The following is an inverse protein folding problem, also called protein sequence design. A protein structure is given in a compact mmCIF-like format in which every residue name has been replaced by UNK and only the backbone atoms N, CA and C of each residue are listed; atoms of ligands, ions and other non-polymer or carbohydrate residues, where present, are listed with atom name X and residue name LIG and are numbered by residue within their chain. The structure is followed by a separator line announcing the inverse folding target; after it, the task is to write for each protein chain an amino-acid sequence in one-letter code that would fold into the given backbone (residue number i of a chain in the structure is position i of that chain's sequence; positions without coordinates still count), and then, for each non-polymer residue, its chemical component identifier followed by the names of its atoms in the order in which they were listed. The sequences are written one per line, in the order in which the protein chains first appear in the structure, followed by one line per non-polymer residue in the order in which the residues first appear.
data_IF_245562277712
#
_entry.id   IF_245562277712
#
_cell.length_a   1.000
_cell.length_b   1.000
_cell.length_c   1.000
_cell.angle_alpha   90.00
_cell.angle_beta   90.00
_cell.angle_gamma   90.00
#
_symmetry.space_group_name_H-M   'P 1'
#
loop_
_entity.id
_entity.type
_entity.pdbx_description
1 polymer ?
#
# COMPACT_ATOMS: atom_id res chain seq x y z
N UNK A 1 38.18 -20.23 -41.93
CA UNK A 1 38.46 -21.33 -41.75
C UNK A 1 37.30 -22.35 -40.12
N UNK A 2 37.36 -23.48 -40.54
CA UNK A 2 36.67 -24.52 -39.59
C UNK A 2 35.25 -23.83 -38.79
N UNK A 3 34.57 -24.00 -39.64
CA UNK A 3 33.44 -25.78 -39.75
C UNK A 3 34.01 -26.77 -39.14
N UNK A 4 32.97 -27.91 -38.03
CA UNK A 4 31.23 -28.21 -38.36
C UNK A 4 30.75 -28.71 -37.28
N UNK A 5 29.63 -28.35 -37.17
CA UNK A 5 28.12 -29.05 -36.55
C UNK A 5 28.37 -30.22 -35.71
N UNK A 6 27.54 -30.35 -34.60
CA UNK A 6 26.55 -31.50 -35.16
C UNK A 6 25.26 -31.57 -34.00
N UNK A 7 23.91 -31.58 -34.39
CA UNK A 7 22.36 -31.95 -33.72
C UNK A 7 22.60 -33.61 -33.28
N UNK A 8 21.54 -33.75 -32.30
CA UNK A 8 21.22 -34.87 -32.06
C UNK A 8 19.84 -34.68 -30.85
N UNK A 9 18.18 -34.60 -31.17
CA UNK A 9 17.27 -35.18 -30.49
C UNK A 9 17.33 -36.04 -29.35
N UNK A 10 16.76 -36.07 -28.50
CA UNK A 10 16.35 -37.53 -27.91
C UNK A 10 14.85 -37.18 -26.75
N UNK A 11 13.72 -37.28 -26.96
CA UNK A 11 12.57 -36.86 -26.07
C UNK A 11 12.75 -38.80 -25.05
N UNK A 12 12.38 -38.39 -24.06
CA UNK A 12 11.52 -39.60 -23.52
C UNK A 12 10.86 -39.25 -22.24
N UNK A 13 10.00 -39.27 -22.43
CA UNK A 13 8.44 -39.61 -21.53
C UNK A 13 9.19 -40.82 -20.33
N UNK A 14 8.36 -40.27 -19.12
CA UNK A 14 8.29 -41.60 -17.95
C UNK A 14 6.82 -41.17 -16.91
N UNK A 15 6.39 -41.59 -17.56
CA UNK A 15 4.82 -42.01 -16.37
C UNK A 15 4.74 -43.72 -16.07
N UNK A 16 5.06 -43.65 -14.77
CA UNK A 16 3.88 -44.38 -14.37
C UNK A 16 3.88 -45.02 -12.68
N UNK A 17 3.69 -44.71 -11.58
CA UNK A 17 2.73 -44.63 -10.97
C UNK A 17 2.77 -46.17 -9.73
N UNK A 18 1.78 -46.21 -8.51
CA UNK A 18 2.40 -46.13 -7.52
C UNK A 18 2.25 -47.20 -6.58
N UNK A 19 2.82 -47.10 -4.93
CA UNK A 19 2.59 -48.37 -4.38
C UNK A 19 2.03 -47.71 -2.66
N UNK A 20 1.23 -47.86 -2.60
CA UNK A 20 0.08 -48.30 -1.23
C UNK A 20 0.88 -49.02 -0.28
N UNK A 21 1.20 -48.62 0.76
CA UNK A 21 0.93 -49.76 1.84
C UNK A 21 0.17 -49.49 3.11
N UNK A 22 -0.81 -49.98 3.97
CA UNK A 22 -1.84 -49.90 5.04
C UNK A 22 -1.56 -50.63 5.85
N UNK A 23 -1.11 -49.62 7.56
CA UNK A 23 -1.45 -50.35 8.67
C UNK A 23 -1.06 -51.77 9.09
N UNK A 24 -0.48 -51.29 10.15
CA UNK A 24 -0.40 -52.25 11.63
C UNK A 24 -0.66 -51.66 12.84
N UNK A 25 -1.70 -51.58 13.66
CA UNK A 25 -2.12 -51.17 14.66
C UNK A 25 -1.58 -51.84 15.92
N UNK A 26 -1.19 -51.73 17.22
CA UNK A 26 -2.55 -52.39 17.95
C UNK A 26 -2.76 -52.28 19.54
N UNK A 27 -3.96 -52.19 19.81
CA UNK A 27 -4.86 -52.16 21.04
C UNK A 27 -4.03 -50.80 22.25
N UNK A 28 -5.82 -49.98 22.77
CA UNK A 28 -6.60 -50.49 23.35
C UNK A 28 -6.83 -49.81 24.72
N UNK A 29 -7.69 -49.06 25.02
CA UNK A 29 -8.18 -49.16 26.34
C UNK A 29 -7.91 -47.92 26.96
N UNK A 30 -8.91 -47.09 27.33
CA UNK A 30 -10.10 -47.13 27.85
C UNK A 30 -11.18 -45.68 27.78
N UNK A 31 -12.52 -45.82 27.32
CA UNK A 31 -13.02 -44.90 27.32
C UNK A 31 -13.58 -44.18 28.26
N UNK A 32 -13.77 -43.11 28.91
CA UNK A 32 -14.96 -41.74 29.20
C UNK A 32 -15.53 -41.30 29.06
N UNK A 33 -16.79 -40.75 28.73
CA UNK A 33 -17.47 -39.45 28.06
C UNK A 33 -18.01 -39.27 29.18
N UNK A 34 -18.24 -37.75 29.81
CA UNK A 34 -19.61 -37.33 30.18
C UNK A 34 -19.61 -35.84 30.35
N UNK A 35 -20.44 -35.07 29.38
CA UNK A 35 -21.12 -34.18 29.39
C UNK A 35 -20.27 -32.34 30.22
N UNK A 36 -20.87 -31.41 29.58
CA UNK A 36 -21.05 -30.25 29.75
C UNK A 36 -21.41 -29.93 30.66
N UNK A 37 -21.33 -28.93 31.96
CA UNK A 37 -22.45 -27.78 31.96
C UNK A 37 -21.42 -26.23 32.24
N UNK A 38 -22.57 -25.69 32.26
CA UNK A 38 -22.36 -24.37 32.34
C UNK A 38 -22.63 -23.66 33.78
N UNK A 39 -21.72 -22.86 34.55
CA UNK A 39 -22.46 -21.79 35.40
C UNK A 39 -21.37 -20.78 35.81
N UNK A 40 -21.92 -19.41 35.98
CA UNK A 40 -21.85 -18.13 36.32
C UNK A 40 -20.63 -18.03 37.17
N UNK A 41 -19.91 -17.14 37.44
CA UNK A 41 -19.42 -15.63 37.86
C UNK A 41 -19.42 -16.07 39.21
N UNK A 42 -17.87 -15.30 40.14
CA UNK A 42 -18.07 -14.74 41.25
C UNK A 42 -16.96 -14.33 41.54
N UNK A 43 -16.93 -12.90 41.91
CA UNK A 43 -15.33 -12.10 42.33
C UNK A 43 -14.86 -12.48 44.00
N UNK A 44 -13.84 -12.80 43.68
CA UNK A 44 -13.12 -12.95 45.38
C UNK A 44 -11.63 -11.75 45.43
N UNK A 45 -12.30 -10.95 46.17
CA UNK A 45 -11.38 -10.15 46.76
C UNK A 45 -10.36 -10.80 48.44
N UNK A 46 -9.13 -10.78 48.10
CA UNK A 46 -8.68 -10.55 49.25
C UNK A 46 -8.44 -10.34 50.31
N UNK A 47 -9.00 -10.63 51.61
CA UNK A 47 -8.59 -10.32 53.08
C UNK A 47 -7.41 -10.41 53.37
N UNK A 48 -7.35 -9.23 53.87
CA UNK A 48 -6.02 -9.18 54.75
C UNK A 48 -5.93 -10.13 55.78
N UNK A 49 -4.96 -10.97 56.45
CA UNK A 49 -4.48 -11.22 57.62
C UNK A 49 -3.36 -11.22 57.93
N UNK A 50 -2.96 -10.38 59.20
CA UNK A 50 -1.54 -10.44 59.53
C UNK A 50 -1.72 -11.52 60.47
N UNK A 51 -0.31 -12.03 60.23
CA UNK A 51 0.57 -13.14 61.84
C UNK A 51 2.21 -12.68 61.74
N UNK A 52 2.23 -12.25 62.66
CA UNK A 52 3.33 -11.81 63.06
C UNK A 52 4.62 -13.30 63.32
N UNK A 53 5.91 -13.35 62.99
CA UNK A 53 6.97 -14.30 63.06
C UNK A 53 8.37 -13.97 62.51
N UNK A 54 9.36 -13.52 63.42
CA UNK A 54 10.32 -13.01 62.77
C UNK A 54 10.74 -14.34 62.09
N UNK A 55 11.47 -13.87 61.02
CA UNK A 55 12.58 -15.19 60.19
C UNK A 55 13.62 -14.47 59.98
N UNK A 56 14.53 -14.49 60.18
CA UNK A 56 15.68 -14.06 59.36
C UNK A 56 16.23 -14.53 57.80
N UNK A 57 16.01 -14.01 56.63
CA UNK A 57 16.41 -14.17 55.40
C UNK A 57 17.13 -13.47 54.78
N UNK A 58 18.20 -13.90 54.54
CA UNK A 58 19.60 -13.59 53.61
C UNK A 58 19.06 -13.00 52.26
N UNK A 59 19.24 -11.96 51.56
CA UNK A 59 18.70 -11.96 50.50
C UNK A 59 19.91 -11.82 49.76
N UNK A 60 19.86 -13.44 48.68
CA UNK A 60 20.84 -13.08 47.70
C UNK A 60 20.33 -12.38 46.20
N UNK A 61 20.81 -11.93 45.08
CA UNK A 61 20.31 -11.54 43.76
C UNK A 61 19.61 -12.75 43.29
N UNK A 62 18.41 -12.24 43.02
CA UNK A 62 17.55 -12.84 42.35
C UNK A 62 17.57 -13.08 40.45
N UNK A 63 18.48 -13.58 40.32
CA UNK A 63 18.53 -13.94 38.60
C UNK A 63 16.78 -14.33 38.33
N UNK A 64 16.47 -13.35 37.28
CA UNK A 64 15.23 -13.74 36.48
C UNK A 64 15.49 -14.14 35.32
N UNK A 65 15.64 -15.68 35.53
CA UNK A 65 16.20 -16.70 33.84
C UNK A 65 14.34 -15.92 33.04
N UNK A 66 13.75 -15.49 32.55
CA UNK A 66 12.50 -15.50 31.39
C UNK A 66 12.98 -16.45 30.74
N UNK A 67 12.76 -17.61 30.73
CA UNK A 67 12.31 -18.86 30.21
C UNK A 67 11.18 -18.89 29.57
N UNK A 68 11.03 -18.24 28.19
CA UNK A 68 9.73 -18.39 27.26
C UNK A 68 10.06 -20.02 26.43
N UNK A 69 9.12 -20.55 27.37
CA UNK A 69 8.40 -21.80 26.85
C UNK A 69 7.36 -21.94 25.65
N UNK A 70 7.93 -21.70 24.17
CA UNK A 70 6.97 -21.59 23.36
C UNK A 70 6.80 -22.88 23.31
N UNK A 71 5.48 -23.06 23.64
CA UNK A 71 4.46 -23.94 23.30
C UNK A 71 4.42 -23.91 21.49
N UNK A 72 5.43 -24.66 20.97
CA UNK A 72 4.84 -25.08 19.40
C UNK A 72 4.03 -25.17 19.37
N UNK A 73 3.25 -24.65 18.32
CA UNK A 73 2.11 -24.64 17.62
C UNK A 73 3.30 -24.72 16.06
N UNK A 74 2.89 -25.20 15.83
CA UNK A 74 3.63 -25.77 14.02
C UNK A 74 2.78 -24.56 12.82
N UNK A 75 3.37 -23.56 13.12
CA UNK A 75 3.22 -22.30 11.93
C UNK A 75 3.62 -23.02 10.81
N UNK A 76 2.96 -23.31 9.58
CA UNK A 76 3.36 -23.84 8.18
C UNK A 76 3.90 -22.32 7.64
N UNK A 77 3.70 -21.33 8.12
CA UNK A 77 4.33 -20.22 7.82
C UNK A 77 5.81 -19.85 7.53
N UNK A 78 6.49 -19.68 6.66
CA UNK A 78 7.70 -19.73 6.67
C UNK A 78 8.21 -18.64 7.43
N UNK A 79 9.23 -18.52 8.40
CA UNK A 79 9.67 -17.59 9.05
C UNK A 79 11.22 -17.35 8.79
N UNK A 80 11.33 -16.08 8.89
CA UNK A 80 12.44 -15.46 8.65
C UNK A 80 13.07 -14.80 9.60
N UNK A 81 14.26 -15.72 10.14
CA UNK A 81 15.07 -15.23 11.48
C UNK A 81 16.42 -13.80 11.11
N UNK A 82 16.05 -12.89 11.14
CA UNK A 82 16.94 -11.20 11.04
C UNK A 82 17.87 -11.18 12.37
N UNK A 83 19.34 -11.47 11.80
CA UNK A 83 19.97 -11.49 12.62
C UNK A 83 20.91 -10.05 12.36
N UNK A 84 20.80 -9.20 14.03
CA UNK A 84 20.97 -7.79 14.06
C UNK A 84 22.41 -7.18 13.50
N UNK A 85 21.95 -6.37 12.23
CA UNK A 85 23.10 -5.54 11.80
C UNK A 85 23.98 -4.57 12.28
N UNK A 86 24.71 -3.95 12.21
CA UNK A 86 25.55 -2.85 13.13
C UNK A 86 25.73 -1.64 12.25
N UNK A 87 25.43 -1.71 10.93
CA UNK A 87 25.58 -0.82 10.08
C UNK A 87 24.68 -1.09 8.71
N UNK A 88 24.04 -0.07 7.81
CA UNK A 88 24.42 -0.59 6.68
C UNK A 88 24.28 0.87 5.50
N UNK A 89 24.96 0.67 4.59
CA UNK A 89 25.66 1.51 3.79
C UNK A 89 25.43 1.26 2.51
N UNK A 90 25.52 1.62 1.11
CA UNK A 90 25.50 1.41 -0.14
C UNK A 90 24.81 1.99 -0.93
N UNK A 91 24.16 1.43 -2.29
CA UNK A 91 23.41 1.95 -3.39
C UNK A 91 22.65 1.20 -3.74
N UNK A 92 21.29 1.76 -3.37
CA UNK A 92 20.17 0.62 -4.12
C UNK A 92 19.04 1.26 -4.98
N UNK A 93 19.12 0.59 -6.40
CA UNK A 93 18.20 0.95 -7.51
C UNK A 93 16.79 -0.13 -7.22
N UNK A 94 15.66 0.70 -6.80
CA UNK A 94 14.25 0.10 -6.12
C UNK A 94 13.74 0.31 -7.79
N UNK A 95 12.88 -0.96 -7.81
CA UNK A 95 11.71 -1.64 -8.93
C UNK A 95 10.67 0.11 -8.82
N UNK A 96 9.96 -0.14 -10.10
CA UNK A 96 9.14 0.98 -9.80
C UNK A 96 8.14 1.21 -9.14
N UNK A 97 7.37 1.91 -9.25
CA UNK A 97 6.33 2.21 -8.26
C UNK A 97 5.03 1.53 -8.41
N UNK A 98 4.40 0.82 -7.67
CA UNK A 98 3.21 0.08 -7.66
C UNK A 98 2.09 0.91 -8.26
N UNK A 99 2.00 1.99 -7.62
CA UNK A 99 0.98 2.99 -7.83
C UNK A 99 1.10 3.50 -9.06
N UNK A 100 2.42 3.89 -9.66
CA UNK A 100 2.57 4.78 -10.59
C UNK A 100 2.40 4.03 -11.97
N UNK A 101 3.02 2.42 -11.40
CA UNK A 101 2.72 1.34 -12.83
C UNK A 101 1.82 1.33 -13.12
N UNK A 102 0.34 1.05 -12.10
CA UNK A 102 -1.07 1.06 -13.14
C UNK A 102 -1.58 2.44 -13.21
N UNK A 103 -1.59 3.40 -12.34
CA UNK A 103 -1.78 4.60 -13.60
C UNK A 103 -1.34 4.87 -15.01
N UNK A 104 0.17 4.53 -15.06
CA UNK A 104 0.60 4.81 -16.28
C UNK A 104 -0.32 3.64 -16.88
N UNK A 105 -0.12 2.46 -16.80
CA UNK A 105 -0.71 1.43 -17.49
C UNK A 105 -2.15 1.91 -17.94
N UNK A 106 -3.01 2.44 -17.04
CA UNK A 106 -4.26 2.54 -17.60
C UNK A 106 -4.35 4.11 -18.54
N UNK A 107 -3.29 4.83 -18.25
CA UNK A 107 -3.62 5.98 -19.01
C UNK A 107 -2.96 5.86 -20.38
N UNK A 108 -2.13 5.16 -20.80
CA UNK A 108 -1.60 4.10 -21.84
C UNK A 108 -2.89 3.61 -22.68
N UNK A 109 -3.56 2.48 -21.90
CA UNK A 109 -4.39 2.22 -22.47
C UNK A 109 -5.60 3.31 -22.63
N UNK A 110 -5.98 4.30 -21.83
CA UNK A 110 -6.84 4.75 -22.53
C UNK A 110 -6.73 5.94 -23.65
N UNK A 111 -5.28 5.94 -23.84
CA UNK A 111 -4.87 7.16 -24.74
C UNK A 111 -5.18 6.96 -26.33
N UNK A 112 -4.81 7.60 -26.98
CA UNK A 112 -4.45 7.39 -28.20
C UNK A 112 -2.99 7.37 -28.77
N UNK A 113 -2.86 6.51 -29.48
CA UNK A 113 -1.62 6.02 -29.94
C UNK A 113 -0.68 4.93 -29.34
N UNK A 114 0.54 4.53 -29.13
CA UNK A 114 1.24 3.75 -28.68
C UNK A 114 2.28 4.38 -27.83
N UNK A 115 2.10 3.25 -26.34
CA UNK A 115 3.03 4.10 -25.45
C UNK A 115 4.10 3.04 -24.88
N UNK A 116 5.21 3.43 -24.97
CA UNK A 116 5.76 2.36 -23.92
C UNK A 116 6.24 2.78 -22.90
N UNK A 117 6.43 1.66 -21.81
CA UNK A 117 5.87 1.78 -20.23
C UNK A 117 7.24 1.47 -19.88
N UNK A 118 8.26 2.05 -19.37
CA UNK A 118 10.02 1.58 -19.13
C UNK A 118 9.73 1.31 -17.64
N UNK A 119 10.86 0.52 -17.02
CA UNK A 119 10.74 -0.19 -15.30
C UNK A 119 9.54 -0.45 -14.76
N UNK A 120 8.91 -0.82 -15.53
CA UNK A 120 7.64 -1.52 -15.04
C UNK A 120 7.95 -2.33 -13.69
N UNK A 121 7.00 -2.35 -12.63
CA UNK A 121 7.05 -3.15 -10.93
C UNK A 121 6.78 -4.72 -11.44
N UNK A 122 7.31 -5.86 -11.47
CA UNK A 122 6.96 -6.81 -11.63
C UNK A 122 6.38 -7.06 -10.01
N UNK A 123 5.11 -7.40 -10.01
CA UNK A 123 3.92 -7.52 -9.02
C UNK A 123 3.35 -7.92 -9.62
N UNK A 124 2.44 -8.63 -8.37
CA UNK A 124 0.70 -9.28 -9.33
C UNK A 124 0.04 -8.10 -9.07
N UNK A 125 -0.35 -7.19 -8.34
CA UNK A 125 -0.98 -5.82 -8.52
C UNK A 125 -0.80 -5.21 -10.55
N UNK A 126 0.47 -5.24 -10.86
CA UNK A 126 0.56 -5.50 -12.15
C UNK A 126 0.42 -6.03 -13.04
N UNK A 127 0.73 -7.72 -12.36
CA UNK A 127 0.25 -8.91 -13.74
C UNK A 127 -1.36 -8.77 -13.91
N UNK A 128 -1.91 -8.68 -13.04
CA UNK A 128 -3.51 -8.41 -12.85
C UNK A 128 -4.10 -7.41 -13.87
N UNK A 129 -3.11 -5.82 -13.77
CA UNK A 129 -4.13 -5.04 -14.63
C UNK A 129 -3.44 -5.50 -15.95
N UNK A 130 -2.01 -5.93 -16.02
CA UNK A 130 -1.87 -6.16 -17.54
C UNK A 130 -2.75 -7.46 -18.16
N UNK A 131 -3.27 -8.40 -17.26
CA UNK A 131 -3.88 -9.31 -17.56
C UNK A 131 -5.65 -8.77 -18.05
N UNK A 132 -6.37 -7.72 -17.32
CA UNK A 132 -7.31 -6.86 -17.24
C UNK A 132 -7.43 -6.46 -18.55
N UNK A 133 -6.08 -5.63 -19.20
CA UNK A 133 -5.84 -4.65 -20.86
C UNK A 133 -6.34 -5.66 -21.39
N UNK A 134 -5.73 -6.62 -21.56
CA UNK A 134 -5.92 -7.96 -22.46
C UNK A 134 -6.93 -8.70 -22.68
N UNK A 135 -8.09 -9.03 -21.43
CA UNK A 135 -8.85 -8.80 -21.78
C UNK A 135 -9.81 -8.18 -22.26
N UNK A 136 -9.71 -6.66 -21.76
CA UNK A 136 -10.38 -5.89 -22.52
C UNK A 136 -10.21 -5.74 -24.09
N UNK A 137 -9.33 -6.38 -24.60
CA UNK A 137 -8.94 -6.79 -25.88
C UNK A 137 -7.45 -6.06 -26.14
N UNK A 138 -7.04 -5.48 -25.43
CA UNK A 138 -5.90 -4.47 -26.08
C UNK A 138 -4.66 -4.81 -26.59
N UNK A 139 -3.83 -4.32 -27.31
CA UNK A 139 -2.53 -5.14 -27.64
C UNK A 139 -1.77 -4.69 -27.10
N UNK A 140 -0.95 -5.70 -25.52
CA UNK A 140 0.14 -5.52 -24.64
C UNK A 140 1.06 -6.35 -24.66
N UNK A 141 2.21 -5.39 -25.03
CA UNK A 141 3.69 -7.10 -25.20
C UNK A 141 4.09 -6.24 -24.39
N UNK A 142 4.78 -7.42 -23.59
CA UNK A 142 5.65 -7.39 -22.49
C UNK A 142 6.93 -7.94 -22.41
N UNK A 143 8.13 -6.78 -22.14
CA UNK A 143 9.50 -7.81 -22.06
C UNK A 143 9.63 -7.30 -20.83
N UNK A 144 9.62 -8.93 -20.22
CA UNK A 144 10.37 -9.06 -18.73
C UNK A 144 11.79 -8.91 -18.78
N UNK A 145 12.24 -9.15 -19.55
CA UNK A 145 14.11 -8.54 -19.44
C UNK A 145 14.62 -7.21 -19.24
N UNK A 146 13.68 -6.42 -20.08
CA UNK A 146 13.92 -5.14 -20.23
C UNK A 146 12.97 -4.59 -18.90
N UNK A 147 12.20 -5.12 -18.23
CA UNK A 147 11.03 -4.47 -17.39
C UNK A 147 10.22 -3.25 -18.04
N UNK A 148 10.13 -3.79 -20.03
CA UNK A 148 9.15 -2.65 -20.02
C UNK A 148 7.84 -3.56 -21.03
N UNK A 149 6.83 -2.34 -20.93
CA UNK A 149 5.80 -2.96 -22.11
C UNK A 149 5.49 -1.78 -22.78
N UNK A 150 4.86 -2.33 -23.67
CA UNK A 150 4.53 -1.81 -25.26
C UNK A 150 3.00 -1.84 -24.60
N UNK A 151 1.98 -0.81 -24.60
CA UNK A 151 0.63 -0.64 -24.77
C UNK A 151 0.23 0.13 -25.82
N UNK A 152 -0.94 -0.91 -26.96
CA UNK A 152 -1.67 0.36 -27.75
C UNK A 152 -3.22 0.98 -27.45
N UNK A 153 -3.12 2.01 -27.05
CA UNK A 153 -4.19 2.89 -26.32
C UNK A 153 -5.08 2.32 -27.12
N UNK A 154 -6.56 2.68 -26.50
CA UNK A 154 -7.74 2.17 -27.30
C UNK A 154 -8.72 3.99 -27.64
N UNK A 155 -7.89 5.36 -27.31
CA UNK A 155 -8.50 6.20 -27.38
C UNK A 155 -9.67 6.53 -26.42
N UNK A 156 -9.88 5.65 -25.46
CA UNK A 156 -10.91 6.10 -24.45
C UNK A 156 -12.22 5.07 -24.66
N UNK A 157 -11.91 4.09 -25.74
CA UNK A 157 -13.35 3.46 -25.77
C UNK A 157 -12.59 1.51 -25.72
N UNK A 158 -12.98 0.75 -24.93
CA UNK A 158 -11.94 -0.76 -24.99
C UNK A 158 -12.74 -1.33 -26.14
N UNK A 159 -11.96 -2.16 -26.70
CA UNK A 159 -11.89 -2.84 -28.26
C UNK A 159 -12.58 -4.47 -27.73
N UNK A 160 -12.85 -4.77 -26.48
CA UNK A 160 -13.56 -5.83 -26.10
C UNK A 160 -14.83 -5.86 -26.51
N UNK A 161 -15.92 -6.27 -27.32
CA UNK A 161 -17.46 -5.96 -27.43
C UNK A 161 -17.78 -5.20 -28.77
N UNK A 162 -17.18 -5.54 -29.78
CA UNK A 162 -18.02 -5.32 -30.73
C UNK A 162 -19.03 -6.17 -31.46
N UNK A 163 -18.77 -7.28 -30.14
CA UNK A 163 -19.94 -8.80 -31.07
C UNK A 163 -20.89 -8.37 -29.88
N UNK A 164 -22.29 -8.74 -29.90
CA UNK A 164 -23.56 -8.61 -29.08
C UNK A 164 -23.00 -9.59 -27.49
N UNK A 165 -23.33 -8.43 -25.98
CA UNK A 165 -23.82 -8.79 -25.29
C UNK A 165 -23.02 -10.08 -24.30
N UNK A 166 -22.13 -10.03 -24.08
CA UNK A 166 -21.19 -10.50 -23.61
C UNK A 166 -20.59 -10.22 -21.73
N UNK A 167 -20.98 -10.38 -20.73
CA UNK A 167 -20.29 -10.15 -19.68
C UNK A 167 -18.73 -10.45 -19.22
N UNK A 168 -18.32 -9.36 -19.48
CA UNK A 168 -16.36 -9.04 -19.32
C UNK A 168 -16.55 -9.22 -18.07
N UNK A 169 -15.55 -10.60 -17.82
CA UNK A 169 -15.20 -10.85 -16.28
C UNK A 169 -13.73 -10.11 -15.81
N UNK A 170 -13.12 -9.44 -15.38
CA UNK A 170 -12.39 -8.43 -14.93
C UNK A 170 -11.57 -9.28 -13.63
N UNK A 171 -10.68 -10.58 -13.81
CA UNK A 171 -10.09 -10.73 -11.85
C UNK A 171 -8.92 -9.75 -11.60
N UNK A 172 -8.91 -9.33 -10.92
CA UNK A 172 -7.92 -8.52 -10.26
C UNK A 172 -7.23 -9.03 -8.86
N UNK A 173 -7.37 -10.13 -8.75
CA UNK A 173 -6.70 -10.77 -6.93
C UNK A 173 -6.82 -9.96 -6.19
N UNK A 174 -5.74 -9.41 -5.62
CA UNK A 174 -5.61 -8.26 -4.58
C UNK A 174 -5.15 -7.19 -4.96
N UNK A 175 -5.43 -6.63 -6.32
CA UNK A 175 -4.86 -5.23 -6.99
C UNK A 175 -5.95 -4.12 -6.43
N UNK A 176 -5.96 -3.87 -5.57
CA UNK A 176 -6.55 -2.38 -4.82
C UNK A 176 -6.52 -1.73 -5.94
N UNK A 177 -5.27 -1.28 -6.30
CA UNK A 177 -4.80 -0.20 -6.88
C UNK A 177 -4.95 -0.33 -8.79
N UNK A 178 -5.51 -1.39 -9.20
CA UNK A 178 -6.05 -1.89 -10.31
C UNK A 178 -7.17 -2.08 -10.21
N UNK A 179 -8.44 -2.51 -9.44
CA UNK A 179 -9.29 -2.22 -8.91
C UNK A 179 -10.25 -0.95 -9.15
N UNK A 180 -10.07 -0.01 -8.31
CA UNK A 180 -10.85 0.99 -8.47
C UNK A 180 -10.86 1.96 -9.43
N UNK A 181 -8.93 2.33 -10.08
CA UNK A 181 -9.33 2.94 -11.83
C UNK A 181 -9.77 2.23 -12.71
N UNK A 182 -9.69 0.94 -12.59
CA UNK A 182 -10.50 -0.13 -13.88
C UNK A 182 -11.88 0.12 -13.91
N UNK A 183 -12.63 -0.36 -12.46
CA UNK A 183 -14.12 -0.23 -12.46
C UNK A 183 -14.45 1.62 -13.09
N UNK A 184 -13.83 2.99 -12.42
CA UNK A 184 -14.46 4.10 -12.94
C UNK A 184 -14.09 3.83 -14.98
N UNK A 185 -12.38 3.70 -14.97
CA UNK A 185 -12.70 3.46 -16.53
C UNK A 185 -13.51 2.66 -17.52
N UNK A 186 -13.64 1.25 -16.79
CA UNK A 186 -15.08 0.72 -17.98
C UNK A 186 -16.15 1.53 -17.53
N UNK A 187 -16.47 1.96 -16.76
CA UNK A 187 -17.91 2.43 -16.54
C UNK A 187 -17.99 3.92 -17.28
N UNK A 188 -16.97 5.08 -17.72
CA UNK A 188 -16.62 5.92 -18.29
C UNK A 188 -16.40 5.83 -19.80
N UNK A 189 -15.73 4.58 -20.42
CA UNK A 189 -15.21 4.02 -21.74
C UNK A 189 -16.46 4.13 -22.37
N UNK A 190 -17.78 3.33 -21.38
CA UNK A 190 -19.31 3.10 -21.86
C UNK A 190 -18.92 1.88 -22.76
N UNK A 191 -20.04 1.61 -23.76
CA UNK A 191 -20.12 0.75 -24.71
C UNK A 191 -21.26 -0.30 -24.58
N UNK A 192 -21.71 -1.22 -25.23
CA UNK A 192 -22.88 -1.71 -25.18
C UNK A 192 -22.72 -2.93 -24.62
N UNK A 193 -22.13 -2.65 -22.99
CA UNK A 193 -21.29 -4.03 -22.03
C UNK A 193 -21.55 -4.04 -21.09
N UNK A 194 -21.70 -5.33 -20.45
CA UNK A 194 -21.34 -5.34 -18.83
C UNK A 194 -20.09 -6.04 -18.41
N UNK A 195 -19.75 -5.36 -17.15
CA UNK A 195 -18.39 -5.97 -16.36
C UNK A 195 -18.71 -6.17 -15.20
N UNK A 196 -17.79 -7.55 -14.79
CA UNK A 196 -17.79 -8.01 -13.44
C UNK A 196 -16.17 -7.88 -13.12
N UNK A 197 -16.08 -6.91 -12.14
CA UNK A 197 -14.56 -6.65 -11.72
C UNK A 197 -14.79 -7.49 -10.24
N UNK A 198 -13.54 -8.60 -10.10
CA UNK A 198 -13.65 -9.36 -8.71
C UNK A 198 -12.50 -9.96 -8.23
N UNK A 199 -11.98 -10.57 -7.51
CA UNK A 199 -10.70 -10.86 -6.92
C UNK A 199 -10.67 -12.18 -5.97
N UNK A 200 -9.96 -12.28 -5.19
CA UNK A 200 -10.35 -13.26 -4.38
C UNK A 200 -10.31 -12.79 -2.87
N UNK A 201 -10.81 -13.77 -1.92
CA UNK A 201 -11.61 -13.15 -0.80
C UNK A 201 -11.48 -12.02 -0.10
N UNK A 202 -10.04 -12.00 0.31
CA UNK A 202 -9.28 -10.88 0.76
C UNK A 202 -9.59 -9.61 0.33
N UNK A 203 -10.15 -9.57 -1.23
CA UNK A 203 -10.53 -8.25 -2.49
C UNK A 203 -11.96 -7.76 -2.11
N UNK A 204 -12.52 -9.20 -1.23
CA UNK A 204 -14.04 -9.59 -1.19
C UNK A 204 -14.53 -8.48 0.00
N UNK A 205 -13.11 -7.97 0.85
CA UNK A 205 -13.37 -7.63 2.23
C UNK A 205 -12.40 -5.95 2.27
N UNK A 206 -12.15 -5.36 0.79
CA UNK A 206 -11.57 -4.08 0.61
C UNK A 206 -12.66 -3.14 -0.13
N UNK A 207 -12.69 -2.26 0.82
CA UNK A 207 -13.78 -1.46 0.48
C UNK A 207 -13.63 -0.76 -1.20
N UNK A 208 -14.92 -0.19 -1.79
CA UNK A 208 -15.11 0.43 -2.88
C UNK A 208 -16.55 1.33 -2.86
N UNK A 209 -17.16 0.65 -1.96
CA UNK A 209 -18.64 1.28 -2.00
C UNK A 209 -18.58 3.18 -2.13
N UNK A 210 -17.98 3.73 -1.72
CA UNK A 210 -17.90 5.14 -2.26
C UNK A 210 -17.64 5.39 -3.10
N UNK A 211 -16.35 4.88 -4.67
CA UNK A 211 -16.20 4.96 -5.45
C UNK A 211 -17.52 4.84 -6.59
N UNK A 212 -18.56 3.61 -6.10
CA UNK A 212 -19.56 3.23 -6.31
C UNK A 212 -20.83 3.92 -6.33
N UNK A 213 -20.63 4.67 -5.12
CA UNK A 213 -22.09 5.91 -4.77
C UNK A 213 -21.51 7.05 -5.49
N UNK A 214 -20.44 7.22 -5.79
CA UNK A 214 -19.76 8.18 -6.63
C UNK A 214 -20.17 7.83 -7.92
N UNK A 215 -19.59 7.17 -8.87
CA UNK A 215 -20.06 6.88 -9.77
C UNK A 215 -21.65 6.78 -10.62
N UNK A 216 -22.46 6.17 -9.13
CA UNK A 216 -23.53 6.59 -9.11
C UNK A 216 -24.50 7.63 -9.21
N UNK A 217 -23.88 8.62 -8.36
CA UNK A 217 -24.21 10.85 -8.56
C UNK A 217 -24.28 10.84 -9.82
N UNK A 218 -23.18 10.20 -10.64
CA UNK A 218 -22.52 11.06 -12.03
C UNK A 218 -23.32 10.01 -13.57
N UNK A 219 -24.77 9.67 -12.82
CA UNK A 219 -25.57 8.75 -13.49
C UNK A 219 -24.74 7.33 -14.24
N UNK A 220 -24.13 6.85 -13.58
CA UNK A 220 -23.82 5.25 -14.23
C UNK A 220 -24.53 4.05 -13.06
N UNK A 221 -24.82 3.43 -14.12
CA UNK A 221 -25.62 1.73 -13.81
C UNK A 221 -24.33 0.73 -13.15
N UNK A 222 -23.66 0.96 -11.89
CA UNK A 222 -22.89 0.44 -11.45
C UNK A 222 -23.50 -0.16 -9.82
N UNK A 223 -23.41 -1.45 -9.59
CA UNK A 223 -23.71 -2.06 -8.09
C UNK A 223 -22.05 -2.79 -7.72
N UNK A 224 -21.92 -2.94 -6.04
CA UNK A 224 -21.09 -3.85 -5.33
C UNK A 224 -22.01 -4.61 -4.90
N UNK A 225 -21.34 -5.48 -4.25
CA UNK A 225 -22.20 -6.58 -2.85
C UNK A 225 -22.54 -5.29 -2.05
N UNK A 226 -23.77 -5.71 -0.87
CA UNK A 226 -24.37 -5.20 0.00
C UNK A 226 -22.87 -5.02 1.12
N UNK A 227 -22.20 -5.47 1.02
CA UNK A 227 -20.62 -5.09 2.09
C UNK A 227 -19.53 -3.92 1.52
N UNK A 228 -20.49 -3.37 0.81
CA UNK A 228 -19.72 -2.10 -0.25
C UNK A 228 -18.19 -2.73 -0.45
N UNK A 229 -18.10 -3.70 -0.78
CA UNK A 229 -17.06 -4.21 -1.50
C UNK A 229 -17.38 -5.45 -2.90
N UNK A 230 -15.65 -5.30 -3.67
CA UNK A 230 -15.81 -6.21 -4.42
C UNK A 230 -16.82 -7.69 -4.59
N UNK A 231 -17.72 -8.34 -5.47
CA UNK A 231 -17.71 -8.40 -6.64
C UNK A 231 -18.27 -6.70 -7.31
N UNK A 232 -17.78 -5.96 -8.19
CA UNK A 232 -18.38 -4.77 -8.97
C UNK A 232 -18.52 -5.16 -10.27
N UNK A 233 -20.04 -5.09 -10.16
CA UNK A 233 -21.10 -4.92 -11.31
C UNK A 233 -20.88 -3.69 -12.26
N UNK A 234 -20.34 -3.53 -13.53
CA UNK A 234 -20.53 -2.45 -14.19
C UNK A 234 -22.02 -2.64 -15.24
N UNK A 235 -22.84 -2.26 -15.63
CA UNK A 235 -23.41 -2.03 -16.92
C UNK A 235 -23.38 -0.60 -17.74
N UNK A 236 -22.58 -0.89 -18.48
CA UNK A 236 -21.57 0.66 -19.06
C UNK A 236 -22.53 1.33 -20.23
N UNK A 237 -23.28 0.17 -20.48
CA UNK A 237 -24.34 1.07 -21.63
C UNK A 237 -24.83 2.71 -21.58
N UNK A 238 -24.31 2.71 -22.70
CA UNK A 238 -24.25 4.89 -22.95
C UNK A 238 -23.18 5.56 -22.06
N UNK A 239 -22.17 4.64 -21.43
CA UNK A 239 -20.89 5.30 -20.66
C UNK A 239 -21.49 6.23 -19.50
N UNK A 240 -20.89 7.26 -19.21
CA UNK A 240 -20.79 7.69 -18.25
C UNK A 240 -21.22 9.41 -18.38
N UNK A 241 -22.47 9.67 -18.11
CA UNK A 241 -23.24 10.55 -18.10
C UNK A 241 -22.74 12.45 -17.88
N UNK A 242 -22.02 12.62 -16.40
CA UNK A 242 -21.05 13.50 -16.02
C UNK A 242 -22.49 13.90 -14.88
N UNK A 243 -22.40 15.34 -14.63
CA UNK A 243 -22.73 16.21 -13.38
C UNK A 243 -22.44 16.19 -12.24
N UNK A 244 -22.57 16.17 -11.23
CA UNK A 244 -22.11 16.70 -10.03
C UNK A 244 -22.13 15.46 -8.72
N UNK A 245 -20.50 14.93 -8.47
CA UNK A 245 -20.51 14.03 -7.17
C UNK A 245 -19.95 14.61 -6.14
N UNK A 246 -20.50 14.21 -4.66
CA UNK A 246 -19.83 14.54 -3.66
C UNK A 246 -19.14 13.67 -3.22
N UNK A 247 -17.98 13.69 -2.69
CA UNK A 247 -17.03 12.74 -2.34
C UNK A 247 -16.17 12.96 -0.88
N UNK A 248 -16.24 12.37 -0.08
CA UNK A 248 -15.28 12.73 1.30
C UNK A 248 -13.82 12.18 1.26
N UNK A 249 -13.03 13.12 1.01
CA UNK A 249 -11.81 13.31 1.19
C UNK A 249 -10.65 12.43 2.46
N UNK A 250 -11.54 11.96 3.16
CA UNK A 250 -10.77 11.54 4.50
C UNK A 250 -11.04 10.23 4.44
N UNK A 251 -11.97 9.57 3.26
CA UNK A 251 -12.01 7.87 3.48
C UNK A 251 -10.87 7.92 2.62
N UNK A 252 -10.87 7.69 0.91
CA UNK A 252 -9.73 7.49 0.42
C UNK A 252 -9.31 8.07 -1.28
N UNK A 253 -8.70 8.80 -1.18
CA UNK A 253 -7.67 9.44 -2.20
C UNK A 253 -7.69 8.37 -3.78
N UNK A 254 -7.60 6.88 -3.45
CA UNK A 254 -8.22 6.07 -4.14
C UNK A 254 -9.39 5.70 -5.43
N UNK A 255 -9.92 6.61 -4.36
CA UNK A 255 -11.79 6.98 -4.98
C UNK A 255 -11.55 8.08 -5.96
N UNK A 256 -11.45 9.35 -5.61
CA UNK A 256 -10.95 10.49 -5.99
C UNK A 256 -10.06 10.40 -7.19
N UNK A 257 -8.82 9.48 -7.20
CA UNK A 257 -7.71 9.71 -8.45
C UNK A 257 -8.64 8.63 -9.43
N UNK A 258 -9.36 7.68 -9.47
CA UNK A 258 -10.03 7.08 -10.01
C UNK A 258 -11.20 7.86 -10.95
N UNK A 259 -11.68 8.45 -10.61
CA UNK A 259 -12.50 9.05 -10.52
C UNK A 259 -12.37 10.48 -11.78
N UNK A 260 -10.80 11.10 -11.40
CA UNK A 260 -10.59 11.77 -11.81
C UNK A 260 -9.91 11.54 -13.19
N UNK A 261 -9.39 10.30 -13.40
CA UNK A 261 -8.63 9.51 -14.33
C UNK A 261 -9.95 9.34 -15.30
N UNK A 262 -11.25 8.56 -14.97
CA UNK A 262 -12.47 8.38 -16.02
C UNK A 262 -13.10 9.47 -16.51
N UNK A 263 -13.30 10.64 -15.23
CA UNK A 263 -14.24 11.86 -15.65
C UNK A 263 -13.59 12.58 -17.29
N UNK A 264 -12.52 12.78 -18.03
CA UNK A 264 -12.29 12.84 -19.09
C UNK A 264 -12.99 12.40 -20.15
N UNK A 265 -13.36 11.31 -20.34
CA UNK A 265 -14.06 10.58 -20.65
C UNK A 265 -15.90 10.04 -21.21
N UNK A 266 -16.24 10.70 -19.97
CA UNK A 266 -17.71 11.34 -19.54
C UNK A 266 -17.82 12.01 -20.70
N UNK A 267 -19.58 11.88 -21.08
CA UNK A 267 -20.18 12.69 -22.04
C UNK A 267 -20.10 14.15 -21.43
N UNK A 268 -20.44 14.32 -20.94
CA UNK A 268 -21.03 16.16 -20.22
C UNK A 268 -19.61 15.65 -19.22
N UNK A 269 -19.76 17.32 -18.78
CA UNK A 269 -18.90 17.63 -17.70
C UNK A 269 -19.02 17.22 -16.10
N UNK A 270 -17.87 17.05 -15.34
CA UNK A 270 -18.02 16.28 -13.66
C UNK A 270 -17.44 17.21 -13.17
N UNK A 271 -18.85 17.81 -12.01
CA UNK A 271 -17.68 19.04 -10.94
C UNK A 271 -17.86 17.96 -9.39
N UNK A 272 -16.38 17.57 -9.42
CA UNK A 272 -15.96 16.88 -8.15
C UNK A 272 -16.17 17.68 -6.55
N UNK A 273 -17.13 17.42 -5.54
CA UNK A 273 -17.44 18.56 -4.79
C UNK A 273 -16.47 17.56 -3.29
N UNK A 274 -15.68 18.01 -2.81
CA UNK A 274 -15.03 17.51 -1.04
C UNK A 274 -15.64 17.95 -0.21
N UNK A 275 -16.26 17.38 0.40
CA UNK A 275 -17.70 17.61 1.54
C UNK A 275 -16.29 17.71 3.36
N UNK A 276 -15.57 17.14 3.19
CA UNK A 276 -14.26 17.17 4.56
C UNK A 276 -12.78 17.59 3.85
N UNK A 277 -11.78 17.10 4.55
CA UNK A 277 -11.01 17.58 4.25
C UNK A 277 -10.05 16.52 3.87
N UNK A 278 -9.53 16.92 2.27
CA UNK A 278 -8.93 15.83 1.76
C UNK A 278 -7.63 15.49 2.03
N UNK A 279 -7.00 14.11 2.55
CA UNK A 279 -5.85 13.57 3.16
C UNK A 279 -5.33 12.70 1.71
N UNK A 280 -3.73 12.71 1.84
CA UNK A 280 -3.11 12.16 0.56
C UNK A 280 -2.81 13.41 -0.44
N UNK A 281 -3.59 14.63 -0.20
CA UNK A 281 -3.07 15.31 -1.60
C UNK A 281 -1.94 14.79 -2.45
N UNK A 282 -0.79 14.52 -2.19
CA UNK A 282 0.05 14.14 -3.22
C UNK A 282 -0.30 12.84 -3.99
N UNK A 283 -1.08 12.26 -3.76
CA UNK A 283 -1.34 11.31 -4.65
C UNK A 283 -3.01 11.90 -5.91
N UNK A 284 -3.07 12.72 -5.50
CA UNK A 284 -4.09 13.79 -6.52
C UNK A 284 -3.26 14.35 -7.25
N UNK A 285 -2.25 14.76 -6.84
CA UNK A 285 -1.14 15.75 -7.42
C UNK A 285 -0.38 14.84 -8.45
N UNK A 286 0.21 13.94 -8.03
CA UNK A 286 0.51 12.57 -8.84
C UNK A 286 -0.20 12.35 -10.11
N UNK A 287 -1.02 12.23 -9.81
CA UNK A 287 -2.24 11.61 -10.47
C UNK A 287 -2.68 12.66 -11.49
N UNK A 288 -3.03 13.92 -11.34
CA UNK A 288 -3.20 15.49 -11.62
C UNK A 288 -1.88 15.25 -12.92
N UNK A 289 -0.63 15.46 -12.32
CA UNK A 289 0.67 15.62 -13.40
C UNK A 289 1.06 14.17 -14.11
N UNK A 290 0.58 13.31 -13.80
CA UNK A 290 0.36 11.77 -14.89
C UNK A 290 -0.68 12.52 -15.85
N UNK A 291 -1.74 12.46 -15.71
CA UNK A 291 -2.90 13.06 -16.69
C UNK A 291 -2.76 14.37 -17.80
N UNK A 292 -1.64 15.31 -17.15
CA UNK A 292 -1.21 16.35 -17.98
C UNK A 292 -0.01 15.76 -18.98
N UNK A 293 0.84 14.45 -18.44
CA UNK A 293 1.63 14.24 -19.55
C UNK A 293 0.88 13.42 -20.87
N UNK A 294 -0.32 12.87 -20.36
CA UNK A 294 -0.96 12.66 -21.43
C UNK A 294 -2.33 13.71 -22.07
N UNK A 295 -1.61 14.49 -22.08
CA UNK A 295 -2.41 15.76 -22.76
C UNK A 295 -3.71 16.28 -22.24
N UNK A 296 -4.59 15.80 -20.67
CA UNK A 296 -5.76 16.27 -20.11
C UNK A 296 -5.38 16.70 -18.97
N UNK A 297 -6.06 17.83 -19.03
CA UNK A 297 -5.99 19.08 -18.00
C UNK A 297 -7.14 19.19 -16.85
N UNK A 298 -7.08 19.17 -15.67
CA UNK A 298 -8.07 18.92 -14.82
C UNK A 298 -8.02 20.58 -13.81
N UNK A 299 -9.27 21.15 -13.78
CA UNK A 299 -9.00 22.79 -13.44
C UNK A 299 -9.72 21.73 -11.57
N UNK A 300 -9.19 22.42 -10.64
CA UNK A 300 -9.25 22.49 -9.27
C UNK A 300 -9.00 23.70 -7.94
N UNK A 301 -9.77 23.95 -7.66
CA UNK A 301 -9.69 25.03 -6.43
C UNK A 301 -8.11 24.82 -5.69
N UNK A 302 -7.49 26.06 -5.06
CA UNK A 302 -6.22 25.83 -4.12
C UNK A 302 -6.86 24.86 -2.95
N UNK A 303 -7.71 25.06 -2.55
CA UNK A 303 -8.52 24.28 -1.36
C UNK A 303 -8.33 23.08 -1.55
N UNK A 304 -7.91 22.57 -2.48
CA UNK A 304 -8.47 21.05 -2.81
C UNK A 304 -10.01 20.66 -2.72
N UNK A 305 -11.02 21.49 -2.81
CA UNK A 305 -12.39 20.74 -2.48
C UNK A 305 -13.27 20.87 -3.35
N UNK A 306 -12.94 21.45 -4.60
CA UNK A 306 -13.63 21.32 -6.08
C UNK A 306 -12.88 20.80 -7.12
N UNK A 307 -13.18 19.99 -7.96
CA UNK A 307 -12.62 19.95 -9.26
C UNK A 307 -13.72 19.71 -10.74
N UNK A 308 -13.09 20.55 -11.01
CA UNK A 308 -14.01 20.79 -12.60
C UNK A 308 -13.35 20.12 -13.68
N UNK A 309 -13.97 18.87 -14.36
CA UNK A 309 -13.27 18.17 -15.31
C UNK A 309 -13.99 18.72 -16.57
N UNK A 310 -13.89 19.12 -17.88
CA UNK A 310 -14.43 18.73 -19.00
C UNK A 310 -14.38 17.64 -19.72
N UNK A 311 -15.92 17.28 -20.14
CA UNK A 311 -16.10 15.84 -20.49
C UNK A 311 -15.63 16.06 -22.12
N UNK A 312 -15.40 14.42 -22.48
CA UNK A 312 -15.27 14.26 -23.94
C UNK A 312 -13.71 14.93 -24.16
N UNK A 313 -13.01 14.73 -23.16
CA UNK A 313 -11.22 15.37 -23.15
C UNK A 313 -10.67 13.62 -23.88
N UNK A 314 -9.79 14.07 -24.76
CA UNK A 314 -8.73 12.68 -25.19
C UNK A 314 -7.72 12.71 -24.41
N UNK A 315 -7.11 11.73 -24.01
CA UNK A 315 -5.65 11.26 -23.71
C UNK A 315 -4.85 10.60 -24.36
N UNK A 316 -3.52 11.38 -25.13
CA UNK A 316 -3.09 11.34 -26.03
C UNK A 316 -1.53 10.47 -25.59
N UNK A 317 -1.01 9.05 -26.18
CA UNK A 317 0.27 8.72 -25.81
C UNK A 317 1.34 9.67 -25.97
N UNK A 318 2.20 10.26 -24.76
CA UNK A 318 3.65 10.80 -24.87
C UNK A 318 4.32 10.29 -25.65
N UNK A 319 4.08 8.73 -26.72
CA UNK A 319 5.20 7.83 -26.98
C UNK A 319 5.95 6.99 -25.80
N UNK A 320 6.78 7.76 -24.91
CA UNK A 320 7.24 7.06 -23.67
C UNK A 320 6.61 7.48 -22.36
N UNK A 321 6.83 6.48 -21.45
CA UNK A 321 6.87 6.46 -20.35
C UNK A 321 7.61 5.93 -19.06
N UNK A 322 8.02 6.44 -18.29
CA UNK A 322 8.93 6.00 -17.71
C UNK A 322 8.34 5.92 -16.03
N UNK A 323 8.30 4.38 -15.47
CA UNK A 323 7.67 4.41 -13.94
C UNK A 323 9.28 4.27 -12.93
N UNK A 324 8.93 5.42 -12.08
CA UNK A 324 10.16 6.27 -10.99
C UNK A 324 9.56 4.87 -10.37
N UNK A 325 11.51 5.01 -9.12
CA UNK A 325 11.87 3.83 -8.17
C UNK A 325 10.49 4.25 -6.62
N UNK A 326 10.13 3.49 -6.32
CA UNK A 326 8.80 2.90 -5.37
C UNK A 326 9.31 3.96 -3.79
N UNK A 327 9.04 5.37 -3.95
CA UNK A 327 9.38 6.18 -2.81
C UNK A 327 8.99 5.43 -1.56
N UNK A 328 7.70 4.84 -1.68
CA UNK A 328 7.44 3.64 -0.16
C UNK A 328 8.06 3.12 0.45
N UNK A 329 8.73 2.32 -0.61
CA UNK A 329 9.66 1.10 -0.28
C UNK A 329 11.60 1.82 0.24
N UNK A 330 11.40 2.91 -0.50
CA UNK A 330 12.62 3.84 -0.34
C UNK A 330 12.93 4.26 0.89
N UNK A 331 11.47 4.34 1.61
CA UNK A 331 11.71 4.67 3.10
C UNK A 331 12.31 3.88 3.92
N UNK A 332 12.34 2.34 3.17
CA UNK A 332 12.91 0.98 4.55
C UNK A 332 14.31 1.54 4.42
N UNK A 333 14.93 1.69 3.42
CA UNK A 333 16.72 1.90 2.94
C UNK A 333 16.83 2.99 3.80
N UNK A 334 15.91 4.07 3.53
CA UNK A 334 16.44 5.63 3.93
C UNK A 334 16.61 5.38 5.80
N UNK A 335 15.73 4.67 6.47
CA UNK A 335 15.67 4.47 7.53
C UNK A 335 16.46 3.29 7.56
N UNK A 336 16.92 2.34 7.35
CA UNK A 336 17.63 1.23 7.52
C UNK A 336 19.24 2.27 8.20
N UNK A 337 20.08 2.92 7.09
CA UNK A 337 20.54 4.01 7.35
C UNK A 337 20.47 5.25 8.28
N UNK A 338 19.12 5.61 8.34
CA UNK A 338 19.14 7.02 10.17
C UNK A 338 19.52 6.04 11.09
N UNK A 339 18.55 4.84 10.97
CA UNK A 339 18.72 4.21 12.03
C UNK A 339 20.15 3.93 12.81
N UNK A 340 21.24 3.02 11.60
CA UNK A 340 22.20 2.31 11.98
C UNK A 340 23.27 3.45 11.84
N UNK A 341 23.35 4.91 11.62
CA UNK A 341 23.92 5.73 11.57
C UNK A 341 24.77 5.18 10.02
N UNK A 342 24.51 4.18 9.24
CA UNK A 342 25.20 4.45 7.95
C UNK A 342 24.95 5.27 6.64
N UNK A 343 25.54 4.91 5.54
CA UNK A 343 24.93 6.18 4.45
C UNK A 343 24.31 4.97 3.09
N UNK A 344 23.07 5.09 3.07
CA UNK A 344 22.28 5.07 1.72
C UNK A 344 22.14 5.42 0.96
N UNK A 345 22.34 5.32 -0.40
CA UNK A 345 21.79 6.25 -1.90
C UNK A 345 20.59 5.15 -2.27
N UNK A 346 19.61 5.93 -2.66
CA UNK A 346 18.04 5.48 -3.46
C UNK A 346 18.52 5.80 -4.41
N UNK A 347 18.36 5.08 -5.68
CA UNK A 347 18.58 5.72 -7.28
C UNK A 347 16.81 5.43 -7.47
N UNK A 348 16.24 6.35 -8.11
CA UNK A 348 14.96 5.92 -8.57
C UNK A 348 13.96 7.44 -8.46
N UNK A 349 14.30 7.66 -7.47
CA UNK A 349 13.23 8.74 -6.62
C UNK A 349 14.46 9.95 -6.73
N UNK A 350 14.22 11.37 -6.64
CA UNK A 350 14.92 12.61 -6.26
C UNK A 350 14.15 13.69 -6.48
N UNK A 351 14.27 14.52 -6.44
CA UNK A 351 13.71 16.14 -6.35
C UNK A 351 12.77 15.99 -7.46
N UNK A 352 13.01 15.33 -8.75
CA UNK A 352 11.87 15.61 -9.86
C UNK A 352 11.00 14.30 -9.37
N UNK A 353 10.80 13.89 -8.56
CA UNK A 353 9.95 12.69 -8.20
C UNK A 353 8.44 12.98 -8.13
N UNK A 354 7.45 12.42 -8.79
CA UNK A 354 5.99 12.75 -8.50
C UNK A 354 5.49 12.06 -7.48
N UNK A 355 6.00 11.27 -6.81
CA UNK A 355 5.71 10.81 -5.39
C UNK A 355 5.90 11.71 -3.95
N UNK A 356 5.04 11.67 -3.49
CA UNK A 356 5.10 12.42 -2.18
C UNK A 356 5.68 11.90 -1.50
N UNK A 357 5.93 10.27 -0.84
CA UNK A 357 6.96 9.58 -0.19
C UNK A 357 8.14 9.95 0.14
N UNK A 358 8.58 10.38 -1.12
CA UNK A 358 10.45 10.56 -1.41
C UNK A 358 10.56 11.79 -0.19
N UNK A 359 9.58 12.88 0.19
CA UNK A 359 10.11 13.72 1.35
C UNK A 359 10.13 12.97 2.77
N UNK A 360 9.71 11.60 2.91
CA UNK A 360 10.14 10.79 4.12
C UNK A 360 11.44 11.26 4.57
N UNK A 361 12.51 11.72 3.40
CA UNK A 361 14.35 11.68 3.95
C UNK A 361 14.19 12.94 4.50
N UNK A 362 13.46 14.42 4.08
CA UNK A 362 13.63 15.43 5.19
C UNK A 362 12.61 15.07 6.49
N UNK A 363 11.88 14.02 6.97
CA UNK A 363 11.81 13.96 7.71
C UNK A 363 12.77 13.76 8.65
N UNK A 364 13.30 12.28 8.09
CA UNK A 364 14.59 12.19 9.02
C UNK A 364 16.22 12.72 8.76
N UNK A 365 16.07 14.40 8.40
CA UNK A 365 17.13 15.23 8.50
C UNK A 365 16.40 15.89 9.90
N UNK A 366 15.14 15.94 9.83
CA UNK A 366 14.63 16.88 11.39
C UNK A 366 14.98 15.85 12.18
N UNK A 367 15.12 14.53 12.26
CA UNK A 367 15.63 13.54 13.06
C UNK A 367 16.74 13.60 13.01
N UNK A 368 17.97 14.22 12.68
CA UNK A 368 19.22 14.54 12.81
C UNK A 368 20.20 13.78 11.32
N UNK A 369 19.76 12.88 10.60
CA UNK A 369 20.24 12.76 9.39
C UNK A 369 20.76 13.36 8.54
N UNK A 370 21.69 13.04 7.95
CA UNK A 370 22.00 13.90 6.78
C UNK A 370 21.35 13.70 5.40
N UNK A 371 20.52 14.87 4.98
CA UNK A 371 20.17 14.47 3.30
C UNK A 371 21.03 14.88 2.20
N UNK A 372 21.19 14.01 1.27
CA UNK A 372 21.70 15.18 -0.23
C UNK A 372 20.61 14.47 -0.99
N UNK A 373 20.53 15.14 -2.42
CA UNK A 373 19.84 14.86 -3.37
C UNK A 373 20.06 14.86 -4.27
N UNK A 374 19.73 14.10 -5.46
CA UNK A 374 20.17 14.62 -7.10
C UNK A 374 18.72 14.95 -7.87
N UNK A 375 18.55 14.98 -8.92
CA UNK A 375 17.27 14.97 -9.40
C UNK A 375 16.50 13.43 -9.59
N UNK A 376 17.57 12.41 -9.13
CA UNK A 376 17.29 10.76 -9.61
C UNK A 376 17.15 10.03 -8.39
N UNK A 377 17.99 10.73 -7.94
CA UNK A 377 18.50 9.90 -6.29
C UNK A 377 18.39 10.49 -4.71
N UNK A 378 17.92 9.98 -3.50
CA UNK A 378 18.16 10.40 -2.34
C UNK A 378 19.45 9.75 -1.84
N UNK A 379 20.32 10.59 -1.13
CA UNK A 379 21.34 9.66 0.29
C UNK A 379 20.79 10.17 1.30
N UNK A 380 20.60 9.49 1.96
CA UNK A 380 20.71 9.57 3.64
C UNK A 380 21.68 8.73 4.96
N UNK A 381 22.59 9.35 4.92
CA UNK A 381 23.46 9.22 6.07
C UNK A 381 22.87 9.27 7.73
N UNK A 382 23.21 8.57 7.91
CA UNK A 382 22.35 8.97 9.60
C UNK A 382 23.31 9.18 10.41
N UNK A 383 22.58 9.94 12.03
CA UNK A 383 24.12 10.00 12.89
C UNK A 383 25.37 9.49 12.99
N UNK A 384 26.53 10.30 13.97
CA UNK A 384 27.31 9.18 13.75
C UNK A 384 27.46 8.86 15.39
N UNK A 385 27.98 7.64 15.98
CA UNK A 385 27.74 7.30 17.08
C UNK A 385 28.55 8.19 17.67
N UNK A 386 27.50 9.06 18.90
CA UNK A 386 28.32 9.18 19.89
C UNK A 386 29.40 8.82 20.66
N UNK A 387 29.84 9.27 21.96
CA UNK A 387 31.43 8.82 22.55
C UNK A 387 30.61 7.82 23.71
N UNK A 388 29.22 7.43 23.76
CA UNK A 388 28.77 6.58 24.50
C UNK A 388 27.96 5.53 23.14
N UNK A 389 28.55 5.07 22.33
CA UNK A 389 28.66 4.27 21.35
C UNK A 389 26.94 4.28 20.76
N UNK A 390 26.18 5.30 21.35
CA UNK A 390 24.54 5.31 20.76
C UNK A 390 24.71 6.09 19.68
N UNK A 391 23.28 6.27 18.93
CA UNK A 391 23.20 6.97 17.90
C UNK A 391 21.73 7.69 17.81
N UNK A 392 22.00 8.99 17.76
CA UNK A 392 20.71 9.68 18.31
C UNK A 392 20.30 10.40 17.20
N UNK A 393 19.14 9.85 17.28
CA UNK A 393 18.04 10.39 16.69
C UNK A 393 16.81 11.31 17.43
N UNK A 394 16.75 12.42 16.98
CA UNK A 394 15.79 13.37 17.38
C UNK A 394 13.96 13.02 17.57
N UNK A 395 13.32 12.97 18.72
CA UNK A 395 11.92 12.90 18.67
C UNK A 395 11.38 14.25 17.55
N UNK A 396 10.37 14.09 16.91
CA UNK A 396 9.93 14.48 15.68
C UNK A 396 8.57 14.75 15.92
N UNK A 397 7.89 15.60 15.63
CA UNK A 397 6.08 16.10 15.60
C UNK A 397 5.72 15.94 14.40
N UNK A 398 5.51 15.03 13.31
CA UNK A 398 4.81 15.78 12.26
C UNK A 398 3.61 15.40 11.56
N UNK A 399 3.26 15.48 11.04
CA UNK A 399 1.70 15.51 10.18
C UNK A 399 2.09 14.35 9.27
N UNK A 400 1.51 12.90 8.83
CA UNK A 400 2.03 12.15 7.88
C UNK A 400 0.95 11.82 6.72
N UNK A 401 -0.03 12.82 6.92
CA UNK A 401 -1.55 12.98 6.09
C UNK A 401 -0.98 13.16 4.73
N UNK A 402 0.34 13.66 4.45
CA UNK A 402 1.12 13.67 3.19
C UNK A 402 1.58 12.71 2.61
N UNK A 403 2.33 11.91 3.42
CA UNK A 403 2.68 10.32 3.22
C UNK A 403 2.54 8.95 4.43
N UNK A 404 1.10 9.04 4.22
CA UNK A 404 0.65 8.42 4.81
C UNK A 404 1.50 6.58 4.89
N UNK A 405 1.40 6.03 3.69
CA UNK A 405 2.09 4.81 3.42
C UNK A 405 3.38 4.53 4.15
N UNK A 406 4.16 5.79 4.18
CA UNK A 406 5.97 5.70 5.09
C UNK A 406 5.31 6.12 6.70
N UNK A 407 4.29 6.32 7.30
CA UNK A 407 4.29 6.49 8.52
C UNK A 407 4.27 5.30 9.31
N UNK A 408 4.39 3.92 8.85
CA UNK A 408 4.64 2.72 9.24
C UNK A 408 5.90 2.61 9.48
N UNK A 409 7.12 3.00 8.67
CA UNK A 409 8.15 3.20 8.50
C UNK A 409 8.74 4.00 9.66
N UNK A 410 8.27 5.06 9.55
CA UNK A 410 8.53 6.88 11.02
C UNK A 410 8.49 5.54 12.05
N UNK A 411 7.24 5.14 12.29
CA UNK A 411 6.60 4.67 13.60
C UNK A 411 8.14 3.88 14.31
N UNK A 412 8.55 3.03 13.40
CA UNK A 412 9.64 2.07 14.05
C UNK A 412 10.91 3.34 14.40
N UNK A 413 11.17 4.09 13.03
CA UNK A 413 12.40 4.81 13.41
C UNK A 413 12.73 5.82 14.57
N UNK A 414 11.23 5.79 15.10
CA UNK A 414 10.95 7.00 16.40
C UNK A 414 11.39 5.72 17.71
N UNK A 415 11.41 4.26 17.40
CA UNK A 415 12.14 3.73 18.35
C UNK A 415 12.94 4.01 18.72
N UNK A 416 14.19 4.18 17.85
CA UNK A 416 15.31 4.34 17.37
C UNK A 416 15.92 5.91 18.37
N UNK A 417 14.99 6.57 18.92
CA UNK A 417 15.21 8.18 19.72
C UNK A 417 15.86 8.30 20.92
N UNK A 418 16.64 9.13 21.16
CA UNK A 418 16.76 9.06 22.55
C UNK A 418 15.67 10.02 23.24
N UNK A 419 15.51 9.13 24.79
CA UNK A 419 14.82 10.19 25.66
C UNK A 419 15.59 10.58 26.78
N UNK A 420 15.75 11.49 27.27
CA UNK A 420 14.80 12.60 27.37
C UNK A 420 15.75 13.92 27.34
N UNK A 421 16.58 13.95 26.28
CA UNK A 421 18.09 14.70 25.79
C UNK A 421 16.37 15.83 25.20
N UNK A 422 16.17 15.66 24.67
CA UNK A 422 15.68 16.12 23.62
C UNK A 422 14.55 17.57 23.88
N UNK A 423 14.61 18.17 24.63
CA UNK A 423 14.03 19.05 25.40
C UNK A 423 14.30 20.67 25.50
N UNK A 424 15.88 20.22 25.40
CA UNK A 424 16.51 21.90 24.77
C UNK A 424 16.63 22.13 23.71
N UNK A 425 16.85 21.09 22.41
CA UNK A 425 16.97 21.23 21.13
C UNK A 425 15.81 21.80 20.08
N UNK A 426 14.72 21.06 20.77
CA UNK A 426 13.26 21.76 19.95
C UNK A 426 12.49 22.88 20.88
N UNK A 427 12.54 23.83 20.23
CA UNK A 427 12.37 24.71 20.95
C UNK A 427 10.57 24.57 21.14
N UNK A 428 9.96 25.49 22.13
CA UNK A 428 8.56 25.21 22.77
C UNK A 428 7.62 25.67 21.06
N UNK A 429 7.07 24.13 20.85
CA UNK A 429 5.81 24.00 19.46
C UNK A 429 4.48 24.08 20.57
N UNK A 430 4.45 24.57 20.31
CA UNK A 430 2.85 25.20 20.98
C UNK A 430 1.82 23.64 20.43
N UNK A 431 1.01 22.83 21.23
CA UNK A 431 -0.37 21.85 20.18
C UNK A 431 -0.99 23.05 20.21
N UNK A 432 -1.11 23.49 19.38
CA UNK A 432 -3.04 23.56 18.51
C UNK A 432 -3.96 22.00 18.48
N UNK A 433 -4.70 22.31 19.65
CA UNK A 433 -5.19 20.80 19.83
C UNK A 433 -6.47 21.28 18.24
N UNK A 434 -6.74 20.80 17.48
CA UNK A 434 -8.10 20.89 16.89
C UNK A 434 -8.36 19.57 16.60
N UNK A 435 -9.51 18.79 17.29
CA UNK A 435 -10.03 17.89 17.22
C UNK A 435 -10.90 17.26 16.07
N UNK A 436 -9.11 16.35 15.23
CA UNK A 436 -9.90 15.52 13.67
C UNK A 436 -9.28 14.50 13.39
N UNK A 437 -9.94 13.51 13.00
CA UNK A 437 -9.79 12.37 12.69
C UNK A 437 -8.16 12.78 11.62
N UNK A 438 -6.83 12.77 12.38
CA UNK A 438 -5.73 13.00 11.78
C UNK A 438 -4.34 11.54 12.21
N UNK A 439 -3.83 11.15 11.50
CA UNK A 439 -3.22 10.32 11.30
C UNK A 439 -1.81 11.23 12.53
N UNK A 440 -2.04 11.24 13.92
CA UNK A 440 -0.89 11.57 14.38
C UNK A 440 -0.20 10.40 15.50
N UNK A 441 1.14 10.23 15.41
CA UNK A 441 2.02 9.57 16.28
C UNK A 441 1.84 10.16 17.69
N UNK A 442 1.34 9.53 18.27
CA UNK A 442 1.00 10.21 19.81
C UNK A 442 1.00 9.54 21.07
N UNK A 443 1.40 10.08 22.08
CA UNK A 443 1.96 9.33 23.26
C UNK A 443 0.69 9.41 24.17
N UNK A 444 0.32 8.37 24.78
CA UNK A 444 -0.44 8.28 26.04
C UNK A 444 0.27 7.70 27.15
N UNK A 445 0.23 8.99 28.46
CA UNK A 445 0.60 8.69 29.61
C UNK A 445 -0.35 7.93 30.58
N UNK A 446 -0.28 6.59 30.31
CA UNK A 446 -1.08 6.17 31.83
C UNK A 446 -0.11 6.35 33.01
N UNK A 447 -0.35 7.48 33.98
CA UNK A 447 0.29 7.46 35.53
C UNK A 447 -0.69 6.50 36.38
N UNK A 448 -0.40 5.43 36.44
CA UNK A 448 -0.58 4.29 37.09
C UNK A 448 1.02 4.21 38.25
N UNK A 449 0.50 4.62 39.37
CA UNK A 449 1.57 4.22 40.92
C UNK A 449 2.13 3.16 41.09
N UNK A 450 2.79 2.50 40.14
CA UNK A 450 3.81 1.68 39.82
C UNK A 450 4.70 1.54 38.85
N UNK A 451 5.77 1.39 38.83
CA UNK A 451 7.10 1.36 38.03
C UNK A 451 6.91 0.40 37.02
N UNK A 452 6.55 0.51 36.03
CA UNK A 452 6.43 -0.35 34.96
C UNK A 452 5.93 0.28 33.36
N UNK A 453 7.01 1.40 32.75
CA UNK A 453 6.27 2.36 31.84
C UNK A 453 6.34 1.70 30.29
N UNK A 454 4.74 0.88 30.17
CA UNK A 454 4.75 0.56 28.67
C UNK A 454 4.28 1.56 27.47
N UNK A 455 5.02 1.67 26.35
CA UNK A 455 4.98 2.15 25.64
C UNK A 455 3.96 1.67 24.52
N UNK A 456 2.90 2.45 25.11
CA UNK A 456 1.82 2.41 23.98
C UNK A 456 2.09 3.36 21.98
N UNK A 457 1.99 2.68 20.96
CA UNK A 457 2.25 3.19 19.68
C UNK A 457 0.46 3.02 19.31
N UNK A 458 -0.46 4.28 19.30
CA UNK A 458 -1.60 4.21 19.03
C UNK A 458 -1.35 4.87 17.72
N UNK A 459 -1.27 3.85 16.26
CA UNK A 459 -1.53 4.64 15.10
C UNK A 459 -3.11 4.36 14.90
N UNK A 460 -3.77 5.80 15.05
CA UNK A 460 -5.16 5.89 14.78
C UNK A 460 -5.41 4.96 12.99
N UNK A 461 -5.50 4.27 12.93
CA UNK A 461 -6.34 3.68 11.53
C UNK A 461 -7.71 3.25 11.17
N UNK A 462 -8.34 5.08 10.83
CA UNK A 462 -9.68 4.17 10.92
C UNK A 462 -9.73 3.23 9.35
N UNK A 463 -9.97 2.73 9.80
CA UNK A 463 -10.40 1.55 8.46
C UNK A 463 -11.96 1.47 8.22
#
# INVERSE_FOLDING_TARGET
MAQVSKISRGVQNTYTVPNLLKLRSPKSLSSISFRSQLIKGASMGLKQTKKTGDCNVKVGPLKVLASVATADKPSIVPEIVLQPIKDISGTVTLPGSKSLSNRILLLAALSEGTTVVDNLLNSDDVHYMLGALRTLGLRVEENRELKQVIVEGCGGQFPVGKEAKIDVELFLGNAGTAMRPLTAAVTAAGGNLSYILDGVPRMRERPIGDLVIGLQQLGADVSCSPTNCPPVHVNANGGLPGGKVKLSGSISSQYLTALLMAAPLALGDVEIEIIDKLISVPYVEMTLKLMERYGVFIEHSDSWDRFFIRGGQKYKSPGNSFVEGDASSASYFLAGAAITGGTVTVEGCGTDSLQGDVKFAEVLEKMGAKVTWTKNSVTVTGPPRDSSGWKHLCAVDVNMNKMPDVAMTLAVVALFRQWPYCHKRCGKLESERNGTDDCYLHRTQEVGSNSRRRTRLLCDYST
#
